data_IF_681046897826
#
_entry.id   IF_681046897826
#
_cell.length_a   1.000
_cell.length_b   1.000
_cell.length_c   1.000
_cell.angle_alpha   90.00
_cell.angle_beta   90.00
_cell.angle_gamma   90.00
#
_symmetry.space_group_name_H-M   'P 1'
#
loop_
_entity.id
_entity.type
_entity.pdbx_description
1 polymer ?
#
# COMPACT_ATOMS: atom_id res chain seq x y z
N UNK A 1 -9.74 -2.14 -9.50
CA UNK A 1 -8.13 -2.27 -8.98
C UNK A 1 -7.51 -2.85 -9.66
N UNK A 2 -6.40 -2.71 -9.58
CA UNK A 2 -5.38 -2.58 -11.30
C UNK A 2 -4.41 -4.08 -10.86
N UNK A 3 -4.84 -5.22 -10.02
CA UNK A 3 -4.51 -5.83 -9.84
C UNK A 3 -3.11 -6.24 -8.84
N UNK A 4 -2.41 -5.45 -8.85
CA UNK A 4 -1.03 -4.94 -7.55
C UNK A 4 -1.41 -5.45 -6.25
N UNK A 5 -0.51 -6.67 -5.73
CA UNK A 5 -0.61 -7.13 -4.48
C UNK A 5 0.24 -6.53 -3.42
N UNK A 6 0.18 -5.11 -2.69
CA UNK A 6 1.64 -4.78 -1.99
C UNK A 6 0.78 -4.73 -0.40
N UNK A 7 1.58 -5.69 0.34
CA UNK A 7 1.16 -5.82 1.79
C UNK A 7 1.72 -4.39 2.46
N UNK A 8 0.65 -3.72 3.25
CA UNK A 8 0.68 -3.32 4.39
C UNK A 8 1.44 -3.63 6.18
N UNK A 9 1.93 -3.22 6.66
CA UNK A 9 2.00 -3.68 7.89
C UNK A 9 3.15 -2.99 9.13
N UNK A 10 2.83 -3.16 10.29
CA UNK A 10 3.90 -1.98 10.73
C UNK A 10 5.28 -2.97 11.43
N UNK A 11 6.33 -2.18 11.90
CA UNK A 11 7.47 -2.65 11.89
C UNK A 11 7.05 -3.48 13.31
N UNK A 12 8.49 -4.32 13.61
CA UNK A 12 8.63 -5.23 14.67
C UNK A 12 8.81 -4.49 16.45
N UNK A 13 8.95 -4.77 17.02
CA UNK A 13 9.65 -4.25 18.66
C UNK A 13 9.70 -3.04 18.28
N UNK A 14 9.67 -1.63 19.30
CA UNK A 14 9.77 -0.46 19.20
C UNK A 14 9.46 0.39 18.19
N UNK A 15 8.98 -0.13 17.11
CA UNK A 15 8.67 0.53 15.99
C UNK A 15 7.04 0.12 15.30
N UNK A 16 6.08 -0.19 16.05
CA UNK A 16 4.97 -1.13 15.92
C UNK A 16 3.98 0.14 15.59
N UNK A 17 3.79 1.39 16.01
CA UNK A 17 3.35 2.47 15.21
C UNK A 17 3.82 3.16 13.77
N UNK A 18 4.69 2.48 13.40
CA UNK A 18 5.13 2.82 12.13
C UNK A 18 4.33 1.81 10.84
N UNK A 19 3.38 1.72 10.32
CA UNK A 19 2.94 1.06 9.36
C UNK A 19 3.74 1.44 7.79
N UNK A 20 4.19 0.57 7.34
CA UNK A 20 5.05 0.31 5.81
C UNK A 20 4.23 -0.45 4.82
N UNK A 21 4.62 -0.24 3.75
CA UNK A 21 3.90 -0.96 2.64
C UNK A 21 5.52 -1.32 2.16
N UNK A 22 5.97 -2.75 1.23
CA UNK A 22 7.05 -3.06 1.58
C UNK A 22 6.72 -4.14 -0.12
N UNK A 23 7.69 -3.73 -1.23
CA UNK A 23 7.78 -4.40 -2.37
C UNK A 23 8.62 -4.89 -2.52
N UNK A 24 8.96 -6.25 -3.13
CA UNK A 24 10.53 -7.18 -3.02
C UNK A 24 10.25 -7.11 -4.60
N UNK A 25 11.50 -6.64 -5.24
CA UNK A 25 12.00 -6.70 -6.32
C UNK A 25 12.54 -8.56 -7.09
N UNK A 26 11.67 -9.23 -7.88
CA UNK A 26 12.36 -10.57 -8.40
C UNK A 26 12.86 -10.66 -9.48
N UNK A 27 13.51 -11.65 -9.79
CA UNK A 27 14.02 -11.54 -11.37
C UNK A 27 12.87 -11.20 -12.59
N UNK A 28 11.55 -11.79 -11.82
CA UNK A 28 10.09 -11.89 -13.00
C UNK A 28 9.25 -10.17 -12.85
N UNK A 29 10.25 -9.20 -11.90
CA UNK A 29 9.65 -7.52 -12.25
C UNK A 29 10.86 -7.11 -13.27
N UNK A 30 10.34 -7.15 -14.66
CA UNK A 30 11.25 -6.36 -15.63
C UNK A 30 10.66 -4.60 -15.16
N UNK A 31 11.52 -3.90 -15.95
CA UNK A 31 11.81 -2.59 -15.59
C UNK A 31 10.29 -1.78 -16.45
N UNK A 32 9.57 -2.23 -17.55
CA UNK A 32 8.26 -2.07 -17.97
C UNK A 32 7.48 -2.35 -16.97
N UNK A 33 7.01 -3.12 -16.08
CA UNK A 33 6.54 -3.58 -15.38
C UNK A 33 6.64 -3.17 -14.16
N UNK A 34 7.78 -2.07 -13.79
CA UNK A 34 7.94 -1.51 -12.95
C UNK A 34 7.32 0.18 -13.31
N UNK A 35 7.59 0.64 -14.36
CA UNK A 35 7.12 1.52 -14.94
C UNK A 35 5.79 1.51 -15.03
N UNK A 36 4.84 0.48 -15.70
CA UNK A 36 3.54 0.28 -15.55
C UNK A 36 3.11 0.63 -14.06
N UNK A 37 3.67 -0.40 -12.56
CA UNK A 37 3.18 0.13 -11.39
C UNK A 37 3.31 1.67 -10.47
N UNK A 38 4.47 2.18 -11.10
CA UNK A 38 4.48 3.65 -10.96
C UNK A 38 3.71 4.47 -11.28
N UNK A 39 3.51 4.32 -12.55
CA UNK A 39 2.22 4.76 -13.13
C UNK A 39 0.58 4.04 -12.29
N UNK A 40 0.32 3.44 -12.11
CA UNK A 40 -0.44 2.63 -10.96
C UNK A 40 -0.79 3.50 -9.82
N UNK A 41 0.56 3.29 -9.46
CA UNK A 41 0.47 4.14 -7.77
C UNK A 41 0.35 5.97 -8.12
N UNK A 42 1.07 5.72 -9.19
CA UNK A 42 0.48 7.84 -8.96
C UNK A 42 -0.38 7.97 -9.25
N UNK A 43 -1.55 7.17 -9.95
CA UNK A 43 -3.12 7.18 -10.31
C UNK A 43 -3.73 6.86 -8.65
N UNK A 44 -3.68 5.99 -8.32
CA UNK A 44 -4.29 5.47 -6.93
C UNK A 44 -4.13 6.68 -6.11
N UNK A 45 -3.05 7.43 -6.00
CA UNK A 45 -2.87 8.10 -4.98
C UNK A 45 -3.41 9.66 -5.44
N UNK A 46 -3.48 10.44 -6.75
CA UNK A 46 -4.34 11.04 -7.14
C UNK A 46 -5.82 10.33 -6.77
N UNK A 47 -6.44 9.21 -7.00
CA UNK A 47 -7.55 9.17 -6.89
C UNK A 47 -7.66 9.07 -5.18
N UNK A 48 -7.41 8.52 -4.59
CA UNK A 48 -7.56 8.76 -2.92
C UNK A 48 -7.54 10.58 -2.20
N UNK A 49 -6.47 11.09 -3.08
CA UNK A 49 -6.13 12.78 -2.92
C UNK A 49 -7.96 13.51 -3.00
N UNK A 50 -8.45 13.00 -3.95
CA UNK A 50 -9.29 13.45 -4.72
C UNK A 50 -11.01 13.20 -4.09
N UNK A 51 -10.76 11.75 -3.31
CA UNK A 51 -11.70 11.13 -2.63
C UNK A 51 -12.53 11.32 -1.64
N UNK A 52 -14.07 12.25 -2.00
CA UNK A 52 -14.84 12.66 -0.63
C UNK A 52 -15.29 11.46 0.33
N UNK A 53 -14.17 11.04 1.26
CA UNK A 53 -15.01 9.54 2.20
C UNK A 53 -15.29 10.17 3.08
N UNK A 54 -16.82 9.82 3.45
CA UNK A 54 -17.43 10.66 4.84
C UNK A 54 -16.80 9.31 6.03
N UNK A 55 -16.11 9.26 6.51
CA UNK A 55 -15.63 8.65 7.63
C UNK A 55 -16.58 8.55 8.78
N UNK A 56 -17.61 7.59 8.25
CA UNK A 56 -18.75 7.40 9.83
C UNK A 56 -17.67 6.07 10.81
N UNK A 57 -17.34 6.50 11.94
CA UNK A 57 -16.81 5.56 12.93
C UNK A 57 -16.36 6.89 13.54
N UNK A 58 -16.35 6.21 15.17
CA UNK A 58 -15.15 6.22 16.41
C UNK A 58 -13.49 6.33 15.66
N UNK A 59 -12.82 6.38 15.94
CA UNK A 59 -11.25 6.65 16.06
C UNK A 59 -10.58 6.08 14.64
N UNK A 60 -10.09 6.21 13.50
CA UNK A 60 -9.29 5.84 12.65
C UNK A 60 -8.71 4.12 13.04
N UNK A 61 -9.17 3.02 12.91
CA UNK A 61 -8.37 2.23 13.16
C UNK A 61 -7.30 1.79 12.48
N UNK A 62 -6.16 2.05 12.73
CA UNK A 62 -5.39 1.46 11.21
C UNK A 62 -5.08 -0.38 10.42
N UNK A 63 -6.16 -0.12 9.81
CA UNK A 63 -6.32 -1.40 9.35
C UNK A 63 -4.95 -1.76 8.57
N UNK A 64 -4.53 -3.34 8.87
CA UNK A 64 -3.38 -3.51 8.05
C UNK A 64 -3.98 -5.00 7.54
N UNK A 65 -3.04 -5.26 6.74
CA UNK A 65 -3.17 -6.11 5.61
C UNK A 65 -2.08 -6.74 5.00
N UNK A 66 -1.06 -7.53 5.91
CA UNK A 66 -0.14 -7.96 4.93
C UNK A 66 -0.16 -9.42 5.17
N UNK A 67 0.58 -10.09 4.06
CA UNK A 67 1.12 -11.21 4.19
C UNK A 67 2.43 -11.16 4.80
N UNK A 68 2.04 -11.91 6.37
CA UNK A 68 2.97 -12.49 7.43
C UNK A 68 3.71 -13.56 7.16
N UNK A 69 5.11 -13.87 6.94
CA UNK A 69 5.66 -14.84 7.30
C UNK A 69 5.80 -15.64 8.30
#
# INVERSE_FOLDING_TARGET
MKGWQIPAYPLPINLQNTIIQRIVCRADLSHDMAELFIRDLKAAIKDLNNANVIVHGKEQEKKTYGFTH
#
